data_IF_008265600855
#
_entry.id   IF_008265600855
#
_cell.length_a   1.000
_cell.length_b   1.000
_cell.length_c   1.000
_cell.angle_alpha   90.00
_cell.angle_beta   90.00
_cell.angle_gamma   90.00
#
_symmetry.space_group_name_H-M   'P 1'
#
loop_
_entity.id
_entity.type
_entity.pdbx_description
1 polymer ?
#
# COMPACT_ATOMS: atom_id res chain seq x y z
N UNK A 1 -3.83 -11.77 9.52
CA UNK A 1 -3.99 -11.79 8.06
C UNK A 1 -2.56 -12.49 7.95
N UNK A 2 -1.78 -12.92 9.05
CA UNK A 2 -0.34 -13.01 8.98
C UNK A 2 -0.73 -14.77 8.85
N UNK A 3 -1.87 -15.38 9.51
CA UNK A 3 -1.86 -16.52 9.59
C UNK A 3 -2.06 -16.99 7.92
N UNK A 4 -2.69 -16.17 7.19
CA UNK A 4 -2.91 -16.57 5.73
C UNK A 4 -1.48 -16.77 5.31
N UNK A 5 -0.44 -15.78 5.36
CA UNK A 5 1.02 -15.83 5.07
C UNK A 5 2.28 -17.42 4.77
N UNK A 6 1.31 -17.96 6.22
CA UNK A 6 1.76 -19.36 7.02
C UNK A 6 1.46 -20.77 6.49
N UNK A 7 -0.03 -20.61 5.92
CA UNK A 7 -0.83 -21.72 5.18
C UNK A 7 0.01 -21.89 4.07
N UNK A 8 0.33 -23.29 3.69
CA UNK A 8 0.75 -24.12 2.50
C UNK A 8 0.16 -23.55 1.12
N UNK A 9 0.53 -23.65 -0.07
CA UNK A 9 0.28 -23.02 -1.22
C UNK A 9 -1.35 -23.76 -1.39
N UNK A 10 -1.48 -24.63 -1.15
CA UNK A 10 -2.69 -25.53 -1.63
C UNK A 10 -3.88 -25.33 -0.46
N UNK A 11 -3.82 -24.88 0.58
CA UNK A 11 -4.64 -24.26 1.65
C UNK A 11 -4.64 -22.63 1.80
N UNK A 12 -4.08 -22.06 0.44
CA UNK A 12 -4.22 -20.50 0.29
C UNK A 12 -5.21 -20.56 -0.80
N UNK A 13 -4.59 -21.31 -1.94
CA UNK A 13 -5.74 -21.76 -3.03
C UNK A 13 -7.30 -21.80 -2.41
N UNK A 14 -7.40 -22.98 -1.88
CA UNK A 14 -8.89 -23.42 -1.24
C UNK A 14 -9.31 -22.09 -0.99
N UNK A 15 -8.33 -21.67 0.06
CA UNK A 15 -9.60 -20.20 0.71
C UNK A 15 -9.88 -19.07 -0.39
N UNK A 16 -9.04 -19.07 -1.43
CA UNK A 16 -9.42 -18.06 -2.46
C UNK A 16 -10.79 -18.51 -3.22
N UNK A 17 -10.59 -20.48 -3.91
CA UNK A 17 -11.83 -20.87 -4.57
C UNK A 17 -12.90 -20.33 -3.24
N UNK A 18 -13.21 -21.08 -1.97
CA UNK A 18 -13.94 -20.77 -1.31
C UNK A 18 -14.01 -19.18 -1.25
N UNK A 19 -13.91 -18.21 -1.46
CA UNK A 19 -14.21 -16.86 -1.70
C UNK A 19 -14.68 -16.72 -2.93
N UNK A 20 -14.27 -17.10 -4.22
CA UNK A 20 -14.87 -17.70 -5.45
C UNK A 20 -16.54 -17.59 -5.37
N UNK A 21 -17.06 -18.95 -4.45
CA UNK A 21 -18.43 -19.00 -4.39
C UNK A 21 -19.22 -18.06 -3.14
N UNK A 22 -18.57 -17.14 -2.84
CA UNK A 22 -19.21 -16.77 -1.61
C UNK A 22 -19.16 -15.32 -1.89
N UNK A 23 -18.26 -14.30 -3.18
CA UNK A 23 -18.46 -13.10 -4.01
C UNK A 23 -18.32 -13.04 -4.90
N UNK A 24 -18.36 -14.12 -6.04
CA UNK A 24 -18.86 -14.37 -6.99
C UNK A 24 -17.05 -13.48 -8.25
N UNK A 25 -16.32 -13.49 -7.44
CA UNK A 25 -14.98 -13.17 -7.77
C UNK A 25 -13.95 -14.52 -8.21
N UNK A 26 -13.05 -14.16 -9.34
CA UNK A 26 -11.75 -15.15 -9.15
C UNK A 26 -11.21 -15.17 -8.26
N UNK A 27 -10.84 -16.40 -8.37
CA UNK A 27 -9.86 -17.07 -6.99
C UNK A 27 -8.02 -15.79 -6.81
N UNK A 28 -7.50 -15.40 -8.27
CA UNK A 28 -6.88 -14.60 -8.58
C UNK A 28 -6.85 -13.34 -7.58
N UNK A 29 -8.49 -12.50 -8.17
CA UNK A 29 -8.87 -11.13 -7.78
C UNK A 29 -8.78 -11.53 -6.38
N UNK A 30 -9.25 -12.44 -5.89
CA UNK A 30 -9.05 -12.66 -3.91
C UNK A 30 -7.60 -12.84 -3.81
N UNK A 31 -7.06 -13.29 -4.42
CA UNK A 31 -5.38 -13.50 -3.57
C UNK A 31 -4.69 -12.11 -3.50
N UNK A 32 -4.99 -11.70 -5.44
CA UNK A 32 -4.17 -10.11 -5.04
C UNK A 32 -4.88 -9.06 -4.12
N UNK A 33 -6.12 -8.90 -3.58
CA UNK A 33 -6.85 -8.36 -2.86
C UNK A 33 -6.23 -8.57 -1.72
N UNK A 34 -5.91 -9.91 -1.27
CA UNK A 34 -5.38 -9.62 -0.13
C UNK A 34 -4.23 -9.60 0.13
N UNK A 35 -3.22 -9.37 -1.10
CA UNK A 35 -1.77 -8.91 -1.19
C UNK A 35 -1.87 -7.43 -0.90
N UNK A 36 -2.86 -6.54 -1.73
CA UNK A 36 -3.13 -5.51 -1.14
C UNK A 36 -3.34 -4.98 -0.17
N UNK A 37 -4.30 -5.61 0.70
CA UNK A 37 -4.80 -5.29 2.07
C UNK A 37 -3.68 -5.57 3.07
N UNK A 38 -2.66 -6.69 2.80
CA UNK A 38 -1.56 -6.89 4.02
C UNK A 38 -0.31 -5.61 3.73
N UNK A 39 -0.26 -5.31 2.60
CA UNK A 39 1.03 -4.44 1.92
C UNK A 39 0.18 -2.88 2.67
N UNK A 40 -0.81 -2.58 2.50
CA UNK A 40 -1.20 -1.58 3.01
C UNK A 40 -1.07 -1.26 4.90
N UNK A 41 -1.59 -2.77 4.99
CA UNK A 41 -1.34 -3.05 6.97
C UNK A 41 -0.04 -2.71 7.22
N UNK A 42 0.81 -2.89 6.74
CA UNK A 42 2.40 -3.11 6.73
C UNK A 42 3.26 -1.62 6.62
N UNK A 43 2.31 -0.97 5.45
CA UNK A 43 2.73 0.20 5.00
C UNK A 43 2.38 1.43 6.33
N UNK A 44 1.23 1.14 6.36
CA UNK A 44 0.53 2.51 7.54
C UNK A 44 0.96 1.83 8.89
N UNK A 45 1.81 0.39 9.08
CA UNK A 45 2.11 0.61 10.21
C UNK A 45 3.52 0.67 10.55
N UNK A 46 4.35 1.20 9.56
CA UNK A 46 5.57 1.80 9.59
C UNK A 46 5.55 2.95 10.47
N UNK A 47 6.28 2.65 11.92
CA UNK A 47 6.84 3.60 12.89
C UNK A 47 7.12 4.95 12.69
N UNK A 48 7.74 5.47 11.51
CA UNK A 48 7.79 6.30 11.07
C UNK A 48 7.05 7.37 9.67
N UNK A 49 6.93 6.65 8.97
CA UNK A 49 6.30 7.05 7.55
C UNK A 49 4.87 6.56 7.94
N UNK A 50 4.24 5.54 8.60
CA UNK A 50 2.92 5.20 8.67
C UNK A 50 2.02 6.49 8.15
N UNK A 51 2.59 7.30 9.52
CA UNK A 51 1.80 8.74 10.01
C UNK A 51 1.49 9.87 8.97
N UNK A 52 3.15 9.83 8.26
CA UNK A 52 3.01 10.57 6.73
C UNK A 52 3.10 10.22 5.73
N UNK A 53 1.89 9.13 5.39
CA UNK A 53 1.38 8.74 4.28
C UNK A 53 -0.36 8.66 3.83
N UNK A 54 -0.60 8.77 3.01
CA UNK A 54 -1.96 9.44 2.53
C UNK A 54 -2.30 8.30 1.66
N UNK A 55 -3.09 7.53 1.81
CA UNK A 55 -4.04 6.32 0.81
C UNK A 55 -4.77 7.41 -0.21
N UNK A 56 -4.81 6.80 -1.75
CA UNK A 56 -5.38 7.65 -2.42
C UNK A 56 -5.49 6.78 -4.12
N UNK A 57 -6.40 6.83 -5.37
CA UNK A 57 -6.36 6.41 -6.00
C UNK A 57 -7.92 5.30 -5.83
N UNK A 58 -7.85 4.13 -7.08
CA UNK A 58 -8.98 3.83 -7.06
C UNK A 58 -9.09 2.37 -5.72
N UNK A 59 -7.90 2.30 -5.39
CA UNK A 59 -7.64 1.37 -3.71
C UNK A 59 -8.34 2.08 -2.88
N UNK A 60 -8.14 3.16 -2.29
CA UNK A 60 -8.56 4.06 -1.99
C UNK A 60 -9.85 4.17 -1.73
N UNK A 61 -10.78 4.51 -2.98
CA UNK A 61 -12.27 4.42 -3.44
C UNK A 61 -13.26 2.74 -2.96
N UNK A 62 -12.14 2.18 -3.43
CA UNK A 62 -12.53 0.46 -2.71
C UNK A 62 -12.48 0.00 -1.46
N UNK A 63 -11.41 0.62 -0.59
CA UNK A 63 -10.93 0.06 0.40
C UNK A 63 -11.61 0.82 1.61
N UNK A 64 -11.28 2.22 0.82
CA UNK A 64 -11.50 3.24 2.22
C UNK A 64 -12.69 3.74 2.61
N UNK A 65 -13.34 4.49 1.33
CA UNK A 65 -14.69 4.50 1.27
C UNK A 65 -15.64 3.91 0.70
N UNK A 66 -15.14 3.05 -0.06
CA UNK A 66 -16.21 2.04 -0.37
C UNK A 66 -17.25 2.12 -1.48
N UNK A 67 -16.84 3.50 -2.15
CA UNK A 67 -17.83 4.18 -3.34
C UNK A 67 -17.42 3.15 -4.85
N UNK A 68 -16.51 2.51 -5.01
CA UNK A 68 -16.64 2.04 -6.08
C UNK A 68 -16.78 0.08 -5.97
N UNK A 69 -17.18 -0.85 -6.40
CA UNK A 69 -17.02 -2.24 -6.07
C UNK A 69 -16.27 -2.87 -6.96
N UNK A 70 -15.46 -2.09 -7.61
CA UNK A 70 -13.82 -2.98 -8.47
C UNK A 70 -12.88 -3.10 -7.84
N UNK A 71 -11.86 -4.32 -8.43
CA UNK A 71 -10.91 -3.71 -7.57
C UNK A 71 -10.05 -3.31 -8.46
N UNK A 72 -8.78 -3.09 -7.47
CA UNK A 72 -7.56 -2.08 -7.74
C UNK A 72 -6.39 -3.04 -6.99
N UNK A 73 -5.39 -3.09 -8.58
CA UNK A 73 -4.28 -3.75 -8.28
C UNK A 73 -3.04 -3.14 -7.57
N UNK A 74 -3.36 -1.70 -8.00
CA UNK A 74 -2.14 -0.67 -7.90
C UNK A 74 -2.63 -0.08 -6.02
N UNK A 75 -1.01 0.15 -5.77
CA UNK A 75 -1.60 0.84 -4.32
C UNK A 75 -0.94 2.24 -4.82
N UNK A 76 -1.83 3.22 -4.52
CA UNK A 76 -1.17 4.66 -4.84
C UNK A 76 -1.36 5.50 -3.23
N UNK A 77 -0.19 5.95 -3.19
CA UNK A 77 -0.03 6.87 -0.96
C UNK A 77 0.75 8.40 -1.75
N UNK A 78 0.27 8.97 -0.91
CA UNK A 78 0.82 10.67 -1.34
C UNK A 78 1.86 10.53 0.00
N UNK A 79 3.23 10.77 0.23
CA UNK A 79 4.22 11.57 1.01
C UNK A 79 4.05 12.79 1.74
N UNK A 80 3.82 13.07 2.95
CA UNK A 80 3.54 14.44 3.49
C UNK A 80 4.86 15.63 2.88
N UNK A 81 4.08 16.48 2.61
CA UNK A 81 5.41 17.27 1.87
C UNK A 81 6.29 17.99 3.04
N UNK A 82 5.36 18.14 4.27
CA UNK A 82 5.68 18.71 5.34
C UNK A 82 7.15 17.37 5.85
N UNK A 83 6.94 15.99 6.00
CA UNK A 83 8.04 15.32 6.17
C UNK A 83 9.07 15.43 5.72
N UNK A 84 8.69 16.06 3.96
CA UNK A 84 10.48 16.18 3.65
C UNK A 84 11.16 17.26 3.54
N UNK A 85 10.12 18.00 4.34
CA UNK A 85 10.59 20.07 4.63
C UNK A 85 10.30 20.46 3.73
N UNK A 86 9.20 20.24 2.67
CA UNK A 86 8.47 21.48 1.67
C UNK A 86 7.58 21.82 2.36
N UNK A 87 6.58 21.85 3.59
CA UNK A 87 5.09 21.92 3.80
C UNK A 87 5.20 24.11 4.01
N UNK A 88 3.72 23.86 3.90
CA UNK A 88 2.83 25.03 4.36
C UNK A 88 3.08 26.38 3.05
N UNK A 89 3.40 25.77 2.04
CA UNK A 89 3.60 26.86 0.90
C UNK A 89 3.53 26.82 -0.33
N UNK A 90 3.15 27.81 -0.99
CA UNK A 90 2.96 27.62 -2.87
C UNK A 90 4.23 27.22 -3.22
N UNK A 91 4.92 26.44 -3.87
CA UNK A 91 5.84 25.71 -4.43
C UNK A 91 6.20 26.58 -6.00
N UNK A 92 7.51 26.73 -5.77
CA UNK A 92 8.07 27.87 -7.01
C UNK A 92 8.28 26.40 -8.11
N UNK A 93 8.56 26.38 -9.35
CA UNK A 93 9.02 25.41 -10.04
C UNK A 93 10.64 24.62 -9.68
N UNK A 94 11.42 25.69 -8.94
CA UNK A 94 12.87 25.06 -8.59
C UNK A 94 12.61 24.50 -7.60
N UNK A 95 11.35 24.85 -6.83
CA UNK A 95 11.19 23.95 -5.63
C UNK A 95 10.89 22.82 -5.20
N UNK A 96 10.06 22.81 -6.75
CA UNK A 96 9.10 21.63 -6.96
C UNK A 96 10.21 20.32 -7.69
N UNK A 97 11.09 20.60 -8.59
CA UNK A 97 12.22 19.66 -8.78
C UNK A 97 12.97 19.39 -7.58
N UNK A 98 13.29 20.36 -6.38
CA UNK A 98 13.47 19.95 -5.39
C UNK A 98 13.12 19.03 -4.57
N UNK A 99 11.81 19.24 -4.12
CA UNK A 99 10.89 17.91 -3.87
C UNK A 99 11.20 16.64 -4.57
N UNK A 100 10.38 16.52 -5.74
CA UNK A 100 10.66 15.21 -6.43
C UNK A 100 11.68 14.53 -6.35
N UNK A 101 12.97 15.72 -6.32
CA UNK A 101 14.61 14.68 -6.36
C UNK A 101 14.70 14.39 -4.77
N UNK A 102 14.17 14.86 -3.54
CA UNK A 102 13.99 14.47 -1.99
C UNK A 102 13.52 13.01 -2.00
N UNK A 103 11.90 13.06 -2.44
CA UNK A 103 10.95 12.14 -2.21
C UNK A 103 11.92 10.97 -2.75
N UNK A 104 12.34 10.97 -3.95
CA UNK A 104 12.59 9.86 -4.50
C UNK A 104 13.94 9.47 -3.80
N UNK A 105 14.71 10.22 -3.65
CA UNK A 105 16.27 9.37 -2.97
C UNK A 105 15.49 8.95 -1.05
N UNK A 106 14.04 9.57 -0.42
CA UNK A 106 14.04 9.33 0.76
C UNK A 106 13.33 7.68 0.77
N UNK A 107 12.45 7.65 -0.88
CA UNK A 107 12.04 6.53 -0.80
C UNK A 107 12.73 5.48 -1.27
N UNK A 108 13.94 5.72 -1.84
CA UNK A 108 15.32 4.59 -1.95
C UNK A 108 16.08 4.64 -0.67
N UNK A 109 16.31 5.51 0.07
CA UNK A 109 17.32 5.31 0.87
C UNK A 109 16.42 4.79 2.18
N UNK A 110 15.36 5.11 2.56
CA UNK A 110 14.67 5.15 3.70
C UNK A 110 13.58 4.30 3.79
N UNK A 111 12.20 4.71 2.95
CA UNK A 111 11.01 3.83 2.91
C UNK A 111 11.59 2.83 2.34
N UNK A 112 11.49 2.45 1.22
CA UNK A 112 12.27 1.51 0.45
C UNK A 112 12.65 0.21 1.65
N UNK A 113 13.90 0.09 2.38
CA UNK A 113 14.42 -0.67 3.08
C UNK A 113 13.82 -0.90 4.33
N UNK A 114 13.16 0.32 5.25
CA UNK A 114 12.31 0.01 5.93
C UNK A 114 11.01 -1.16 5.97
N UNK A 115 10.56 -0.52 4.59
CA UNK A 115 9.27 -1.73 4.10
C UNK A 115 10.15 -2.79 3.72
N UNK A 116 10.95 -3.45 3.10
CA UNK A 116 11.58 -4.56 2.71
C UNK A 116 11.98 -5.01 4.19
N UNK A 117 12.50 -4.58 5.23
CA UNK A 117 12.79 -4.96 6.28
C UNK A 117 11.38 -5.72 6.97
N UNK A 118 10.50 -5.02 7.00
CA UNK A 118 9.04 -5.47 7.65
C UNK A 118 8.54 -6.76 7.03
N UNK A 119 8.68 -6.61 5.56
CA UNK A 119 7.85 -7.85 4.79
C UNK A 119 9.16 -8.88 5.56
N UNK A 120 10.12 -9.11 5.59
CA UNK A 120 10.96 -10.05 6.00
C UNK A 120 10.68 -10.51 7.82
N UNK A 121 10.34 -9.63 8.59
CA UNK A 121 9.90 -10.34 9.80
C UNK A 121 8.39 -10.45 9.67
N UNK A 122 7.81 -10.34 8.64
CA UNK A 122 6.27 -10.89 8.65
C UNK A 122 6.27 -12.76 8.42
#
# INVERSE_FOLDING_TARGET
>A
MNDFLRFPADRRRLLCEEGQQRLGLPPASIEKDFWVCWTLRELFGLPEWGAHLTFKGGTSLSKGWRLISRFSEDIDVVIDREHLGFGGITLSAKQRKRLVKACSRRIEEELGPALENRFREA
#
